data_IF_327868169868
#
_entry.id   IF_327868169868
#
_cell.length_a   1.000
_cell.length_b   1.000
_cell.length_c   1.000
_cell.angle_alpha   90.00
_cell.angle_beta   90.00
_cell.angle_gamma   90.00
#
_symmetry.space_group_name_H-M   'P 1'
#
loop_
_entity.id
_entity.type
_entity.pdbx_description
1 polymer ?
#
# COMPACT_ATOMS: atom_id res chain seq x y z
N UNK A 1 -15.34 3.49 0.72
CA UNK A 1 -14.09 3.67 0.58
C UNK A 1 -12.79 2.81 0.37
N UNK A 2 -11.50 3.78 0.65
CA UNK A 2 -10.62 2.69 -0.01
C UNK A 2 -10.05 2.15 1.75
N UNK A 3 -10.47 3.21 2.53
CA UNK A 3 -9.62 3.39 4.08
C UNK A 3 -10.73 2.29 4.25
N UNK A 4 -12.21 1.89 4.19
CA UNK A 4 -12.74 0.85 4.28
C UNK A 4 -12.77 -0.43 4.26
N UNK A 5 -12.37 -0.54 3.05
CA UNK A 5 -11.57 -1.93 2.15
C UNK A 5 -10.59 -2.59 2.81
N UNK A 6 -9.39 -1.42 2.37
CA UNK A 6 -8.35 -1.70 3.39
C UNK A 6 -8.31 -2.51 4.89
N UNK A 7 -9.19 -1.68 5.64
CA UNK A 7 -9.71 -2.12 6.83
C UNK A 7 -10.08 -3.67 7.11
N UNK A 8 -11.32 -4.37 6.02
CA UNK A 8 -11.65 -5.14 5.81
C UNK A 8 -10.61 -6.45 5.39
N UNK A 9 -10.26 -6.31 4.80
CA UNK A 9 -9.08 -7.13 4.29
C UNK A 9 -8.05 -7.24 5.49
N UNK A 10 -7.54 -6.33 6.30
CA UNK A 10 -6.83 -6.28 7.40
C UNK A 10 -7.13 -7.15 8.73
N UNK A 11 -8.51 -7.19 8.75
CA UNK A 11 -9.16 -7.95 9.75
C UNK A 11 -9.48 -9.18 9.33
N UNK A 12 -9.43 -9.67 8.28
CA UNK A 12 -9.83 -10.50 7.50
C UNK A 12 -8.83 -11.54 7.02
N UNK A 13 -8.15 -10.91 6.37
CA UNK A 13 -6.45 -12.15 6.10
C UNK A 13 -5.26 -11.17 6.21
N UNK A 14 -4.89 -9.97 6.93
CA UNK A 14 -4.01 -9.98 7.94
C UNK A 14 -2.66 -10.53 7.03
N UNK A 15 -1.86 -11.45 7.58
CA UNK A 15 -0.24 -11.53 7.11
C UNK A 15 -0.84 -11.84 5.41
N UNK A 16 -1.87 -12.71 5.12
CA UNK A 16 -1.72 -13.46 4.01
C UNK A 16 -2.21 -12.21 2.88
N UNK A 17 -2.05 -10.74 3.63
CA UNK A 17 -3.23 -9.81 2.21
C UNK A 17 -1.51 -8.86 1.62
N UNK A 18 -1.84 -8.66 0.35
CA UNK A 18 -0.83 -7.40 0.34
C UNK A 18 -1.30 -6.03 -0.04
N UNK A 19 -1.27 -5.28 0.34
CA UNK A 19 -1.62 -3.96 -0.07
C UNK A 19 -0.23 -3.31 -0.54
N UNK A 20 -1.27 -2.21 -1.67
CA UNK A 20 -0.36 -1.55 -2.54
C UNK A 20 -1.11 0.33 -2.74
N UNK A 21 -0.68 0.95 -2.36
CA UNK A 21 -1.07 2.39 -3.15
C UNK A 21 -0.40 3.12 -3.94
N UNK A 22 -1.18 3.50 -4.99
CA UNK A 22 -0.63 4.03 -6.11
C UNK A 22 -0.82 5.68 -6.18
N UNK A 23 -0.20 6.06 -7.14
CA UNK A 23 -0.20 7.62 -7.45
C UNK A 23 -1.90 7.42 -7.88
N UNK A 24 -3.08 8.48 -7.99
CA UNK A 24 -4.17 8.53 -8.48
C UNK A 24 -5.50 7.55 -7.85
N UNK A 25 -5.17 7.03 -6.96
CA UNK A 25 -6.03 6.47 -6.01
C UNK A 25 -6.97 7.16 -4.93
N UNK A 26 -6.84 8.61 -5.07
CA UNK A 26 -7.92 9.07 -4.50
C UNK A 26 -7.83 9.80 -3.51
N UNK A 27 -8.28 10.46 -2.34
CA UNK A 27 -8.05 11.19 -1.12
C UNK A 27 -7.41 10.11 0.02
N UNK A 28 -7.58 8.88 0.31
CA UNK A 28 -7.75 7.60 1.41
C UNK A 28 -6.56 6.70 0.99
N UNK A 29 -6.83 5.72 2.06
CA UNK A 29 -6.14 4.38 1.96
C UNK A 29 -4.97 4.75 2.85
N UNK A 30 -4.24 6.13 2.83
CA UNK A 30 -2.94 5.87 3.94
C UNK A 30 -3.33 4.79 5.18
N UNK A 31 -4.70 5.25 6.46
CA UNK A 31 -4.87 5.07 7.26
C UNK A 31 -5.26 3.51 7.31
N UNK A 32 -6.08 2.89 5.90
CA UNK A 32 -6.21 1.87 5.81
C UNK A 32 -4.94 1.04 5.77
N UNK A 33 -3.80 1.42 4.95
CA UNK A 33 -2.67 0.67 4.52
C UNK A 33 -2.31 0.35 6.14
N UNK A 34 -2.28 1.39 6.56
CA UNK A 34 -1.14 1.44 8.17
C UNK A 34 -1.92 0.53 8.64
N UNK A 35 -3.53 0.09 8.79
CA UNK A 35 -3.88 -0.96 9.45
C UNK A 35 -3.46 -2.44 9.39
N UNK A 36 -3.55 -2.37 7.45
CA UNK A 36 -3.21 -3.56 7.15
C UNK A 36 -1.40 -4.42 7.50
N UNK A 37 -0.88 -3.08 7.33
CA UNK A 37 0.86 -3.29 8.28
C UNK A 37 0.97 -3.81 9.19
N UNK A 38 -0.09 -3.35 10.12
CA UNK A 38 -0.28 -3.75 11.68
C UNK A 38 -0.50 -4.64 11.77
N UNK A 39 -1.41 -5.28 10.92
CA UNK A 39 -1.74 -6.59 11.22
C UNK A 39 -0.86 -7.75 10.50
N UNK A 40 0.22 -7.55 9.84
CA UNK A 40 0.86 -8.19 9.21
C UNK A 40 1.00 -8.59 7.72
N UNK A 41 0.32 -7.53 7.05
CA UNK A 41 0.41 -7.97 5.71
C UNK A 41 1.32 -6.83 4.97
N UNK A 42 2.25 -7.29 3.90
CA UNK A 42 3.02 -6.89 3.06
C UNK A 42 2.60 -5.62 2.27
N UNK A 43 3.09 -4.64 2.91
CA UNK A 43 2.51 -2.93 1.83
C UNK A 43 3.40 -2.30 1.31
N UNK A 44 3.49 -2.17 -0.32
CA UNK A 44 3.75 -1.35 -1.35
C UNK A 44 3.33 -0.16 -1.52
N UNK A 45 4.33 1.28 -0.90
CA UNK A 45 3.76 2.38 -1.96
C UNK A 45 4.33 2.81 -2.89
N UNK A 46 4.08 3.35 -4.47
CA UNK A 46 4.83 3.81 -4.92
C UNK A 46 5.86 4.77 -4.76
N UNK A 47 6.87 5.14 -5.36
CA UNK A 47 8.33 6.17 -4.93
C UNK A 47 7.46 7.09 -5.68
N UNK A 48 8.03 8.38 -5.20
CA UNK A 48 7.87 9.86 -5.91
C UNK A 48 8.17 9.70 -7.25
N UNK A 49 9.17 9.44 -7.30
CA UNK A 49 9.82 9.24 -8.78
C UNK A 49 9.25 8.87 -10.08
N UNK A 50 7.91 8.12 -9.65
CA UNK A 50 7.15 7.56 -10.75
C UNK A 50 5.89 7.88 -10.83
N UNK A 51 5.44 8.53 -9.41
CA UNK A 51 3.67 9.58 -9.01
C UNK A 51 3.63 10.55 -10.03
N UNK A 52 3.13 10.71 -10.19
CA UNK A 52 2.42 12.13 -11.63
C UNK A 52 2.38 13.00 -10.25
N UNK A 53 1.32 12.50 -9.14
CA UNK A 53 1.64 13.51 -8.05
C UNK A 53 1.52 12.65 -6.64
N UNK A 54 2.92 12.77 -6.11
CA UNK A 54 3.20 12.23 -4.72
C UNK A 54 2.57 12.76 -3.66
N UNK A 55 0.98 12.17 -3.60
CA UNK A 55 -0.15 12.52 -3.04
C UNK A 55 -0.83 11.37 -2.22
N UNK A 56 -1.38 10.44 -2.07
CA UNK A 56 -1.23 9.59 -1.00
C UNK A 56 -0.17 8.77 -0.92
N UNK A 57 0.36 7.84 -1.93
CA UNK A 57 1.21 7.76 -1.70
C UNK A 57 2.75 7.94 -0.64
N UNK A 58 2.68 9.08 -0.89
CA UNK A 58 3.90 10.33 0.50
C UNK A 58 3.15 10.00 1.63
N UNK A 59 1.70 10.50 1.74
CA UNK A 59 1.32 10.09 2.97
C UNK A 59 1.29 8.57 3.91
N UNK A 60 1.33 7.75 2.86
CA UNK A 60 1.09 6.55 3.41
C UNK A 60 2.20 6.40 4.37
N UNK A 61 3.76 6.62 3.39
CA UNK A 61 5.07 6.51 3.72
C UNK A 61 5.44 6.94 5.00
N UNK A 62 5.05 8.14 4.89
CA UNK A 62 4.92 9.13 5.84
C UNK A 62 4.75 8.55 7.15
N UNK A 63 3.60 8.19 7.52
CA UNK A 63 2.33 7.83 8.92
C UNK A 63 3.03 6.25 8.78
N UNK A 64 4.33 5.38 8.44
CA UNK A 64 4.70 4.50 8.49
C UNK A 64 3.71 2.85 8.39
N UNK A 65 2.79 3.15 6.68
CA UNK A 65 2.11 2.58 6.43
C UNK A 65 2.65 1.77 5.07
N UNK A 66 3.77 1.80 5.06
CA UNK A 66 4.10 1.52 3.31
C UNK A 66 5.63 0.54 4.20
N UNK A 67 5.73 -1.25 3.53
CA UNK A 67 7.40 -1.66 3.97
C UNK A 67 8.06 -1.12 3.16
N UNK A 68 7.93 -1.36 1.74
CA UNK A 68 8.76 -0.96 0.84
C UNK A 68 8.09 0.09 -0.38
N UNK A 69 8.42 0.94 -0.66
CA UNK A 69 8.46 1.55 -1.94
C UNK A 69 9.06 1.36 -3.17
N UNK A 70 8.16 1.52 -4.21
CA UNK A 70 8.96 0.70 -5.56
C UNK A 70 8.38 1.56 -7.06
N UNK A 71 9.12 1.66 -7.53
CA UNK A 71 8.70 2.09 -9.21
C UNK A 71 7.67 1.36 -9.76
N UNK A 72 6.45 1.88 -10.26
CA UNK A 72 5.20 1.77 -11.08
C UNK A 72 5.56 0.62 -11.72
N UNK A 73 6.24 0.54 -12.35
CA UNK A 73 7.14 -0.58 -13.48
C UNK A 73 7.76 -1.71 -12.35
N UNK A 74 7.50 -1.69 -11.45
CA UNK A 74 8.19 -2.85 -10.26
C UNK A 74 7.40 -3.66 -9.40
N UNK A 75 6.48 -2.71 -9.51
CA UNK A 75 5.30 -3.30 -8.39
C UNK A 75 5.05 -4.83 -8.41
N UNK A 76 4.47 -5.17 -9.88
CA UNK A 76 3.84 -6.55 -10.30
C UNK A 76 4.72 -7.32 -9.73
N UNK A 77 6.42 -7.38 -10.10
CA UNK A 77 7.09 -8.22 -10.00
C UNK A 77 7.32 -8.47 -8.22
N UNK A 78 7.38 -7.49 -7.64
CA UNK A 78 7.13 -7.49 -6.00
C UNK A 78 5.96 -8.10 -5.80
N UNK A 79 4.78 -8.12 -6.14
CA UNK A 79 3.69 -9.10 -5.70
C UNK A 79 4.12 -10.05 -6.27
N UNK A 80 4.24 -10.44 -7.27
CA UNK A 80 4.55 -11.88 -7.98
C UNK A 80 5.77 -12.55 -6.68
N UNK A 81 6.88 -11.74 -6.29
CA UNK A 81 7.92 -12.43 -5.78
C UNK A 81 7.25 -12.62 -4.46
N UNK A 82 6.32 -12.00 -4.13
CA UNK A 82 6.13 -12.33 -2.08
C UNK A 82 5.17 -13.43 -2.38
N UNK A 83 4.42 -13.87 -3.57
CA UNK A 83 3.37 -14.59 -3.81
C UNK A 83 3.84 -16.01 -3.69
N UNK A 84 4.98 -16.46 -4.27
CA UNK A 84 5.74 -17.31 -4.37
C UNK A 84 6.03 -18.11 -2.85
#
# INVERSE_FOLDING_TARGET
SVDVLFNSVADAAGPNAIGVILTGMGRDGASGLLKMRQKGAYTIGQNKETCVVYGMPMVAYNIGAVCIQAACENISDLIIEKLK
#
